data_IF_731272919331
#
_entry.id   IF_731272919331
#
_cell.length_a   1.000
_cell.length_b   1.000
_cell.length_c   1.000
_cell.angle_alpha   90.00
_cell.angle_beta   90.00
_cell.angle_gamma   90.00
#
_symmetry.space_group_name_H-M   'P 1'
#
loop_
_entity.id
_entity.type
_entity.pdbx_description
1 polymer ?
#
# COMPACT_ATOMS: atom_id res chain seq x y z
N UNK A 1 -7.59 -33.67 11.22
CA UNK A 1 -8.80 -33.78 11.87
C UNK A 1 -9.95 -32.41 11.98
N UNK A 2 -10.85 -32.46 12.78
CA UNK A 2 -11.61 -31.03 13.20
C UNK A 2 -10.32 -29.84 13.58
N UNK A 3 -10.31 -29.06 13.35
CA UNK A 3 -9.28 -27.91 13.87
C UNK A 3 -7.54 -28.35 13.50
N UNK A 4 -7.03 -29.04 12.42
CA UNK A 4 -5.40 -29.63 12.15
C UNK A 4 -5.12 -28.66 11.47
N UNK A 5 -5.96 -27.55 10.78
CA UNK A 5 -5.58 -26.49 9.60
C UNK A 5 -5.53 -25.63 10.90
N UNK A 6 -6.08 -25.17 11.99
CA UNK A 6 -5.94 -24.25 12.72
C UNK A 6 -6.59 -22.87 11.95
N UNK A 7 -5.56 -21.89 11.98
CA UNK A 7 -5.98 -20.47 11.53
C UNK A 7 -6.37 -20.65 9.89
N UNK A 8 -6.26 -21.34 9.07
CA UNK A 8 -5.76 -22.13 7.41
C UNK A 8 -7.65 -22.35 7.44
N UNK A 9 -8.18 -22.82 8.88
CA UNK A 9 -9.65 -22.54 8.25
C UNK A 9 -10.70 -21.67 7.92
N UNK A 10 -10.20 -21.11 8.97
CA UNK A 10 -11.07 -19.61 9.52
C UNK A 10 -10.69 -18.97 7.93
N UNK A 11 -9.38 -18.58 7.50
CA UNK A 11 -9.32 -17.56 6.05
C UNK A 11 -9.66 -18.10 5.20
N UNK A 12 -9.64 -19.24 4.58
CA UNK A 12 -10.13 -20.04 3.44
C UNK A 12 -11.63 -20.45 3.59
N UNK A 13 -11.95 -20.26 4.57
CA UNK A 13 -13.38 -20.07 4.96
C UNK A 13 -14.03 -18.94 4.72
N UNK A 14 -13.42 -17.32 5.14
CA UNK A 14 -13.56 -16.31 4.86
C UNK A 14 -13.19 -15.94 3.52
N UNK A 15 -12.24 -16.37 2.70
CA UNK A 15 -11.74 -15.88 1.32
C UNK A 15 -13.42 -16.51 0.58
N UNK A 16 -13.50 -18.02 0.73
CA UNK A 16 -14.50 -18.48 0.43
C UNK A 16 -16.09 -17.82 0.13
N UNK A 17 -16.33 -17.20 1.07
CA UNK A 17 -17.39 -16.36 1.38
C UNK A 17 -17.39 -14.99 0.32
N UNK A 18 -16.11 -14.63 0.33
CA UNK A 18 -16.17 -13.41 -0.06
C UNK A 18 -16.42 -13.00 -1.66
N UNK A 19 -15.49 -14.65 -2.26
CA UNK A 19 -15.82 -14.88 -3.76
C UNK A 19 -17.05 -15.51 -4.56
N UNK A 20 -17.65 -16.10 -3.15
CA UNK A 20 -18.44 -16.66 -3.77
C UNK A 20 -18.75 -18.09 -3.87
N UNK A 21 -17.62 -18.83 -3.94
CA UNK A 21 -17.39 -20.45 -4.21
C UNK A 21 -16.40 -21.05 -3.09
N UNK A 22 -16.82 -22.15 -2.77
CA UNK A 22 -16.82 -23.37 -2.06
C UNK A 22 -15.25 -23.47 -1.86
N UNK A 23 -14.78 -23.65 -3.07
CA UNK A 23 -12.94 -23.82 -3.43
C UNK A 23 -12.51 -22.35 -3.34
N UNK A 24 -11.94 -21.63 -2.41
CA UNK A 24 -11.56 -20.31 -2.94
C UNK A 24 -9.71 -20.56 -3.57
N UNK A 25 -9.60 -19.76 -4.30
CA UNK A 25 -8.48 -19.71 -5.34
C UNK A 25 -7.68 -18.26 -5.42
N UNK A 26 -6.93 -17.98 -5.83
CA UNK A 26 -5.97 -16.38 -5.88
C UNK A 26 -5.29 -16.04 -6.95
N UNK A 27 -6.43 -16.13 -8.17
CA UNK A 27 -6.12 -15.63 -9.86
C UNK A 27 -5.41 -15.10 -10.08
N UNK A 28 -5.67 -13.39 -9.24
CA UNK A 28 -5.30 -12.39 -9.08
C UNK A 28 -4.43 -11.91 -8.00
N UNK A 29 -3.04 -11.48 -7.22
CA UNK A 29 -3.05 -11.22 -6.23
C UNK A 29 -2.36 -9.71 -6.74
N UNK A 30 -2.26 -8.84 -6.14
CA UNK A 30 -2.00 -7.42 -6.27
C UNK A 30 -1.37 -7.03 -4.84
N UNK A 31 -0.18 -6.34 -5.21
CA UNK A 31 0.48 -5.41 -4.06
C UNK A 31 0.13 -4.04 -4.63
N UNK A 32 -0.36 -3.10 -3.94
CA UNK A 32 -0.33 -1.56 -4.41
C UNK A 32 0.53 -0.92 -3.39
N UNK A 33 1.39 -0.14 -3.64
CA UNK A 33 1.83 0.79 -2.92
C UNK A 33 2.10 2.38 -3.43
N UNK A 34 1.42 2.79 -2.54
CA UNK A 34 1.24 4.03 -2.48
C UNK A 34 1.74 5.20 -1.69
N UNK A 35 2.64 5.66 -2.70
CA UNK A 35 3.86 7.20 -1.73
C UNK A 35 3.57 8.47 -2.11
N UNK A 36 3.47 9.26 -0.59
CA UNK A 36 3.53 10.01 -0.35
C UNK A 36 3.87 10.57 0.55
N UNK A 37 4.26 12.13 0.77
CA UNK A 37 5.01 12.70 1.73
C UNK A 37 4.37 13.72 2.74
N UNK A 38 4.98 13.81 3.61
CA UNK A 38 3.87 14.54 5.28
C UNK A 38 4.97 15.41 5.88
N UNK A 39 4.57 16.84 5.76
CA UNK A 39 4.63 17.86 5.87
C UNK A 39 5.20 17.91 7.63
N UNK A 40 4.82 17.04 8.19
CA UNK A 40 5.43 17.13 9.69
C UNK A 40 6.95 16.59 9.66
N UNK A 41 7.26 15.88 8.54
CA UNK A 41 8.64 15.65 8.48
C UNK A 41 9.79 16.70 9.01
N UNK A 42 9.29 18.01 8.38
CA UNK A 42 10.24 19.45 8.40
C UNK A 42 10.59 19.50 10.40
N UNK A 43 10.06 18.84 10.79
CA UNK A 43 9.80 18.62 12.36
C UNK A 43 11.54 17.97 13.08
N UNK A 44 11.79 17.09 12.00
CA UNK A 44 12.71 15.88 12.22
C UNK A 44 12.25 14.64 12.82
N UNK A 45 10.89 14.14 13.01
CA UNK A 45 10.10 13.06 13.47
C UNK A 45 11.30 11.75 12.59
N UNK A 46 11.68 11.79 11.41
CA UNK A 46 11.80 11.05 11.03
C UNK A 46 13.72 11.00 10.98
N UNK A 47 14.03 9.99 11.07
CA UNK A 47 15.82 9.54 10.57
C UNK A 47 16.20 9.49 9.03
N UNK A 48 15.32 9.90 8.25
CA UNK A 48 15.43 10.04 6.91
C UNK A 48 14.67 11.27 6.58
N UNK A 49 15.61 11.98 5.58
CA UNK A 49 14.78 13.40 5.06
C UNK A 49 13.43 12.52 3.84
N UNK A 50 12.75 13.70 3.46
CA UNK A 50 11.91 13.29 2.91
C UNK A 50 11.86 12.93 1.21
N UNK A 51 13.08 13.45 0.82
CA UNK A 51 13.27 13.01 -0.43
C UNK A 51 13.69 11.38 -0.63
N UNK A 52 13.87 10.63 0.87
CA UNK A 52 14.29 9.34 0.54
C UNK A 52 12.67 8.59 -0.01
N UNK A 53 11.38 9.48 -0.19
CA UNK A 53 10.31 8.55 -0.75
C UNK A 53 10.34 8.50 -2.27
N UNK A 54 11.03 9.23 -2.49
CA UNK A 54 11.29 9.41 -4.23
C UNK A 54 12.04 8.45 -4.72
N UNK A 55 13.78 8.59 -3.58
CA UNK A 55 14.20 7.41 -3.85
C UNK A 55 13.37 6.18 -4.28
N UNK A 56 12.85 5.64 -3.12
CA UNK A 56 12.07 5.00 -2.96
C UNK A 56 11.20 4.15 -3.66
N UNK A 57 10.66 5.07 -4.01
CA UNK A 57 9.56 4.70 -5.58
C UNK A 57 9.97 4.58 -6.60
N UNK A 58 11.44 5.03 -7.09
CA UNK A 58 12.55 4.66 -8.12
C UNK A 58 13.39 3.48 -7.42
N UNK A 59 13.45 2.83 -6.49
CA UNK A 59 13.86 1.41 -6.21
C UNK A 59 13.07 0.51 -6.18
N UNK A 60 11.44 0.60 -6.04
CA UNK A 60 10.79 -0.27 -6.74
C UNK A 60 10.34 -0.27 -7.63
N UNK A 61 10.19 0.61 -8.48
CA UNK A 61 10.45 0.57 -9.93
C UNK A 61 11.35 0.00 -10.59
N UNK A 62 12.65 -0.33 -10.01
CA UNK A 62 13.96 -0.64 -10.35
C UNK A 62 13.73 -1.97 -9.32
N UNK A 63 12.75 -2.71 -9.22
CA UNK A 63 12.59 -4.04 -8.52
C UNK A 63 13.41 -4.16 -7.70
N UNK A 64 14.49 -3.19 -6.68
CA UNK A 64 15.66 -3.38 -5.92
C UNK A 64 15.52 -3.53 -4.44
N UNK A 65 13.51 -3.29 -4.12
CA UNK A 65 13.41 -3.05 -2.47
C UNK A 65 13.02 -5.06 -2.45
N UNK A 66 12.92 -4.93 -0.96
CA UNK A 66 12.17 -6.26 -0.10
C UNK A 66 11.20 -6.16 -0.72
N UNK A 67 10.05 -5.23 -1.25
CA UNK A 67 8.84 -5.74 -1.71
C UNK A 67 8.42 -6.20 -2.42
N UNK A 68 9.65 -6.00 -3.47
CA UNK A 68 9.55 -6.77 -5.23
C UNK A 68 10.17 -8.33 -4.97
N UNK A 69 11.08 -8.35 -3.94
CA UNK A 69 11.28 -9.69 -3.41
C UNK A 69 9.81 -10.80 -3.06
N UNK A 70 9.38 -10.27 -1.60
CA UNK A 70 7.99 -10.10 -1.43
C UNK A 70 6.89 -10.57 -2.52
N UNK A 71 6.41 -9.73 -3.19
CA UNK A 71 5.47 -9.85 -4.28
C UNK A 71 5.92 -11.07 -5.19
N UNK A 72 7.06 -11.05 -5.79
CA UNK A 72 7.50 -12.25 -6.77
C UNK A 72 7.65 -13.58 -5.78
N UNK A 73 7.82 -14.09 -4.56
CA UNK A 73 7.58 -15.07 -3.86
C UNK A 73 6.37 -15.64 -3.80
N UNK A 74 5.44 -14.18 -3.81
CA UNK A 74 3.88 -14.79 -3.25
C UNK A 74 3.35 -14.89 -4.46
N UNK A 75 3.88 -14.38 -5.76
CA UNK A 75 3.43 -14.43 -7.03
C UNK A 75 2.35 -13.59 -7.75
N UNK A 76 2.70 -11.80 -6.85
CA UNK A 76 1.68 -10.99 -6.94
C UNK A 76 2.32 -9.89 -7.60
N UNK A 77 1.31 -9.31 -8.34
CA UNK A 77 1.64 -7.86 -9.44
C UNK A 77 2.08 -6.99 -8.28
N UNK A 78 2.91 -5.88 -8.82
CA UNK A 78 3.55 -4.98 -7.51
C UNK A 78 3.24 -3.54 -8.24
N UNK A 79 2.15 -3.03 -7.97
CA UNK A 79 2.26 -1.16 -8.79
C UNK A 79 2.39 -0.77 -7.75
N UNK A 80 3.18 0.76 -8.09
CA UNK A 80 3.67 1.37 -7.47
C UNK A 80 2.92 2.85 -7.68
N UNK A 81 2.23 3.47 -6.59
CA UNK A 81 1.47 4.89 -7.20
C UNK A 81 1.62 5.73 -6.49
N UNK A 82 2.94 6.86 -7.29
CA UNK A 82 3.27 7.73 -6.43
C UNK A 82 1.78 8.88 -6.61
N UNK A 83 1.67 9.67 -4.72
CA UNK A 83 0.66 10.66 -4.51
C UNK A 83 1.06 11.93 -4.42
N UNK A 84 1.14 12.72 -5.76
CA UNK A 84 1.92 13.98 -5.85
C UNK A 84 2.97 14.38 -4.70
N UNK A 85 4.01 13.35 -5.35
CA UNK A 85 5.87 13.63 -4.00
C UNK A 85 6.50 14.97 -4.03
N UNK A 86 6.12 15.85 -4.82
CA UNK A 86 6.15 17.33 -4.58
C UNK A 86 5.73 17.84 -3.73
N UNK A 87 4.64 17.66 -3.36
CA UNK A 87 3.54 18.27 -2.92
C UNK A 87 3.13 17.54 -1.28
N UNK A 88 4.22 17.48 -0.10
CA UNK A 88 3.95 17.49 0.89
C UNK A 88 2.62 17.41 1.65
N UNK A 89 1.25 16.35 1.80
CA UNK A 89 0.66 16.77 3.04
C UNK A 89 1.50 18.07 3.76
N UNK A 90 -0.18 18.56 4.32
CA UNK A 90 -0.03 20.13 5.58
C UNK A 90 0.99 19.02 6.67
N UNK A 91 1.57 19.94 7.66
CA UNK A 91 2.32 19.56 8.96
C UNK A 91 0.50 19.96 9.64
N UNK A 92 0.35 18.53 10.32
CA UNK A 92 -1.01 18.29 11.33
C UNK A 92 -0.80 18.73 12.33
N UNK A 93 0.18 19.21 12.66
CA UNK A 93 0.84 19.84 13.97
C UNK A 93 0.39 21.73 14.03
N UNK A 94 -0.29 21.97 12.73
CA UNK A 94 -0.23 23.30 12.73
C UNK A 94 -1.31 23.83 11.47
N UNK A 95 -1.37 22.75 11.34
CA UNK A 95 -2.76 22.92 10.12
C UNK A 95 -3.13 21.72 9.28
N UNK A 96 -4.52 21.58 9.25
CA UNK A 96 -4.92 20.14 8.64
C UNK A 96 -3.72 19.49 7.05
N UNK A 97 -3.59 18.48 7.46
CA UNK A 97 -3.10 17.40 6.07
C UNK A 97 -3.50 17.50 5.11
N UNK A 98 -4.25 18.03 4.75
CA UNK A 98 -5.08 17.83 3.53
C UNK A 98 -6.35 18.81 3.82
N UNK A 99 -6.94 19.28 2.51
CA UNK A 99 -8.24 19.86 2.42
C UNK A 99 -9.46 18.76 1.50
N UNK A 100 -10.20 18.58 1.73
CA UNK A 100 -11.73 18.10 1.11
C UNK A 100 -11.06 17.38 -0.33
N UNK A 101 -10.76 18.85 -0.97
CA UNK A 101 -10.15 18.29 -2.86
C UNK A 101 -8.53 17.38 -2.94
N UNK A 102 -7.99 17.37 -2.15
CA UNK A 102 -6.30 16.20 -1.94
C UNK A 102 -6.98 15.38 -1.37
N UNK A 103 -8.05 15.31 -0.18
CA UNK A 103 -8.36 14.23 0.17
C UNK A 103 -9.20 13.00 -1.01
N UNK A 104 -10.31 13.68 -1.73
CA UNK A 104 -10.58 13.18 -2.78
C UNK A 104 -9.90 12.18 -3.94
N UNK A 105 -9.12 13.15 -4.22
CA UNK A 105 -7.99 13.09 -5.07
C UNK A 105 -7.11 12.03 -4.71
N UNK A 106 -6.65 11.52 -3.19
CA UNK A 106 -6.51 10.70 -2.92
C UNK A 106 -6.67 9.61 -2.86
N UNK A 107 -8.27 9.56 -2.44
CA UNK A 107 -9.25 8.20 -2.58
C UNK A 107 -9.09 7.73 -3.56
N UNK A 108 -9.27 8.83 -4.37
CA UNK A 108 -10.02 8.84 -5.99
C UNK A 108 -8.86 7.24 -6.98
N UNK A 109 -7.63 8.00 -6.63
CA UNK A 109 -6.29 7.42 -6.98
C UNK A 109 -6.12 5.87 -6.43
N UNK A 110 -7.14 5.60 -5.13
CA UNK A 110 -7.05 4.47 -4.60
C UNK A 110 -8.18 3.67 -5.45
N UNK A 111 -8.74 4.14 -5.37
CA UNK A 111 -10.25 3.44 -6.01
C UNK A 111 -9.59 3.05 -7.17
N UNK A 112 -9.00 3.72 -8.41
CA UNK A 112 -8.53 3.63 -9.66
C UNK A 112 -8.03 2.35 -9.47
N UNK A 113 -7.31 1.74 -8.46
CA UNK A 113 -6.02 1.23 -8.85
C UNK A 113 -6.25 0.16 -8.78
N UNK A 114 -7.58 -0.55 -8.38
CA UNK A 114 -8.31 -1.64 -8.08
C UNK A 114 -9.13 -2.11 -9.19
#
# INVERSE_FOLDING_TARGET
>A
PQGSLGRLETIAAWLARWQGRDMPQLDRVKVLVFAGNHGVTAQGVSAFPSEVTVQMVANFAGGGAAINQLARIAGAELDVIPLDLDYPTGDFTQVPAMDGEAFLAAVSAGHSAV
#
